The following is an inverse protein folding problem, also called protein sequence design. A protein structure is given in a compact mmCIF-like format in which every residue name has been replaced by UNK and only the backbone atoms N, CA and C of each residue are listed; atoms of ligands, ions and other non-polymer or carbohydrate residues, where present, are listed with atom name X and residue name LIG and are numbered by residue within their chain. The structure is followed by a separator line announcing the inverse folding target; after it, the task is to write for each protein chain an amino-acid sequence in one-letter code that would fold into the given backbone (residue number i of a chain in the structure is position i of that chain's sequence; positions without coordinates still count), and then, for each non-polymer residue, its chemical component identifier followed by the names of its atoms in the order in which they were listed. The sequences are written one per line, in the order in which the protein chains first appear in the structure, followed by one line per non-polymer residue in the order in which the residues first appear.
data_IF_255453107906
#
_entry.id   IF_255453107906
#
_cell.length_a   1.000
_cell.length_b   1.000
_cell.length_c   1.000
_cell.angle_alpha   90.00
_cell.angle_beta   90.00
_cell.angle_gamma   90.00
#
_symmetry.space_group_name_H-M   'P 1'
#
loop_
_entity.id
_entity.type
_entity.pdbx_description
1 polymer ?
#
# COMPACT_ATOMS: atom_id res chain seq x y z
N UNK A 1 5.08 -20.93 -7.02
CA UNK A 1 5.42 -20.70 -8.49
C UNK A 1 7.00 -20.22 -8.34
N UNK A 2 7.51 -21.48 -9.02
CA UNK A 2 8.62 -21.34 -9.13
C UNK A 2 9.58 -19.57 -10.11
N UNK A 3 9.94 -19.14 -9.99
CA UNK A 3 10.80 -17.93 -10.46
C UNK A 3 11.69 -18.55 -11.65
N UNK A 4 11.03 -18.55 -13.07
CA UNK A 4 11.69 -18.90 -13.92
C UNK A 4 12.89 -17.80 -14.33
N UNK A 5 13.95 -17.84 -13.91
CA UNK A 5 15.19 -17.19 -14.42
C UNK A 5 15.23 -17.33 -15.89
N UNK A 6 14.95 -16.76 -16.92
CA UNK A 6 14.62 -16.90 -18.27
C UNK A 6 16.88 -16.66 -18.84
N UNK A 7 17.28 -17.54 -18.84
CA UNK A 7 18.70 -17.43 -19.49
C UNK A 7 18.62 -16.13 -20.96
N UNK A 8 19.90 -15.36 -20.97
CA UNK A 8 19.69 -14.62 -22.38
C UNK A 8 19.92 -15.10 -23.60
N UNK A 9 20.40 -16.41 -23.30
CA UNK A 9 20.70 -17.30 -24.69
C UNK A 9 19.51 -17.53 -25.18
N UNK A 10 18.68 -17.84 -24.22
CA UNK A 10 17.11 -18.96 -25.02
C UNK A 10 16.40 -18.18 -25.20
N UNK A 11 16.54 -16.80 -25.02
CA UNK A 11 15.70 -15.46 -25.69
C UNK A 11 16.30 -14.69 -26.71
N UNK A 12 17.26 -14.95 -27.31
CA UNK A 12 17.69 -14.00 -27.82
C UNK A 12 18.60 -15.44 -29.85
N UNK A 13 17.88 -14.75 -30.96
CA UNK A 13 18.59 -15.18 -31.84
C UNK A 13 18.74 -14.60 -32.93
N UNK A 14 19.59 -14.99 -34.39
CA UNK A 14 19.40 -14.47 -35.36
C UNK A 14 18.69 -15.21 -36.26
N UNK A 15 18.04 -14.54 -37.07
CA UNK A 15 17.43 -14.76 -38.03
C UNK A 15 17.54 -13.68 -39.68
N UNK A 16 18.18 -14.32 -40.41
CA UNK A 16 18.40 -13.52 -41.90
C UNK A 16 19.03 -12.31 -41.54
N UNK A 17 20.40 -12.87 -40.87
CA UNK A 17 21.14 -11.07 -40.30
C UNK A 17 20.46 -10.60 -39.55
N UNK A 18 19.47 -10.97 -38.48
CA UNK A 18 18.84 -9.96 -38.29
C UNK A 18 18.39 -10.29 -36.34
N UNK A 19 18.68 -9.88 -35.50
CA UNK A 19 19.07 -10.17 -34.49
C UNK A 19 17.53 -10.11 -33.46
N UNK A 20 16.81 -11.03 -33.26
CA UNK A 20 15.59 -10.97 -32.39
C UNK A 20 15.38 -11.47 -30.98
N UNK A 21 14.93 -10.96 -30.48
CA UNK A 21 14.25 -11.10 -29.01
C UNK A 21 12.65 -11.68 -28.59
N UNK A 22 13.01 -13.40 -28.22
CA UNK A 22 11.61 -13.39 -27.88
C UNK A 22 11.08 -12.73 -26.76
N UNK A 23 9.80 -12.37 -26.66
CA UNK A 23 8.92 -11.37 -26.27
C UNK A 23 8.34 -12.78 -24.93
N UNK A 24 7.94 -12.48 -23.68
CA UNK A 24 7.92 -13.48 -22.47
C UNK A 24 6.56 -13.62 -22.68
N UNK A 25 5.81 -12.64 -22.99
CA UNK A 25 4.26 -12.26 -22.82
C UNK A 25 3.35 -12.99 -23.66
N UNK A 26 3.94 -12.57 -24.85
CA UNK A 26 3.48 -13.19 -26.26
C UNK A 26 3.77 -14.12 -26.66
N UNK A 27 5.13 -14.66 -26.42
CA UNK A 27 5.96 -15.83 -26.51
C UNK A 27 6.57 -15.58 -28.02
N UNK A 28 5.97 -14.31 -29.28
CA UNK A 28 6.44 -14.67 -30.25
C UNK A 28 8.09 -13.71 -30.45
N UNK A 29 8.71 -13.87 -31.54
CA UNK A 29 10.02 -13.68 -31.61
C UNK A 29 9.86 -12.66 -32.63
N UNK A 30 10.62 -11.54 -31.79
CA UNK A 30 10.75 -10.01 -32.81
C UNK A 30 12.06 -9.50 -32.81
N UNK A 31 12.14 -8.52 -33.84
CA UNK A 31 13.22 -7.48 -33.99
C UNK A 31 13.90 -6.99 -32.39
N UNK A 32 14.72 -6.77 -31.91
CA UNK A 32 15.83 -6.26 -31.30
C UNK A 32 15.17 -4.47 -31.00
N UNK A 33 14.90 -4.09 -31.68
CA UNK A 33 14.65 -2.67 -31.97
C UNK A 33 12.99 -2.80 -31.64
N UNK A 34 11.84 -3.91 -31.84
CA UNK A 34 10.36 -3.63 -31.11
C UNK A 34 10.52 -4.50 -29.48
N UNK A 35 11.50 -4.12 -28.75
CA UNK A 35 12.08 -3.31 -27.41
C UNK A 35 12.15 -2.28 -27.25
N UNK A 36 11.87 -2.16 -25.88
CA UNK A 36 12.08 -0.99 -24.95
C UNK A 36 13.97 -1.07 -24.86
N UNK A 37 14.62 0.00 -23.95
CA UNK A 37 15.96 -0.16 -23.74
C UNK A 37 15.75 -0.38 -22.11
N UNK A 38 16.36 -1.02 -21.30
CA UNK A 38 16.34 -1.15 -20.14
C UNK A 38 17.89 -1.49 -19.27
N UNK A 39 18.69 -0.12 -18.83
CA UNK A 39 19.80 -0.75 -18.51
C UNK A 39 19.94 -1.11 -17.61
N UNK A 40 19.00 -1.79 -16.23
CA UNK A 40 19.46 -2.45 -15.57
C UNK A 40 19.41 -4.01 -15.96
N UNK A 41 19.01 -4.53 -17.26
CA UNK A 41 19.25 -6.43 -17.79
C UNK A 41 20.95 -6.09 -18.70
N UNK A 42 21.14 -7.16 -18.46
CA UNK A 42 22.34 -7.50 -18.84
C UNK A 42 22.14 -7.36 -20.81
N UNK A 43 20.87 -7.73 -20.98
CA UNK A 43 20.82 -7.33 -22.51
C UNK A 43 20.53 -6.08 -23.27
N UNK A 44 20.26 -4.99 -22.45
CA UNK A 44 20.16 -3.55 -22.62
C UNK A 44 18.45 -3.49 -23.10
N UNK A 45 18.00 -4.51 -22.83
CA UNK A 45 16.11 -4.37 -23.34
C UNK A 45 15.51 -5.03 -22.64
N UNK A 46 13.96 -4.49 -22.55
CA UNK A 46 12.54 -5.40 -22.08
C UNK A 46 12.58 -6.51 -22.03
N UNK A 47 12.07 -7.07 -21.32
CA UNK A 47 11.51 -8.53 -21.22
C UNK A 47 10.38 -8.26 -22.37
N UNK A 48 9.56 -7.51 -21.97
CA UNK A 48 8.23 -7.53 -23.44
C UNK A 48 8.50 -6.71 -24.32
N UNK A 49 8.02 -7.01 -25.56
CA UNK A 49 7.88 -6.16 -26.53
C UNK A 49 7.10 -4.27 -26.46
N UNK A 50 7.04 -3.56 -27.19
CA UNK A 50 6.83 -2.43 -27.40
C UNK A 50 5.46 -2.38 -27.41
N UNK A 51 4.80 -3.68 -28.20
CA UNK A 51 3.15 -3.38 -28.32
C UNK A 51 2.61 -4.24 -26.93
N UNK A 52 3.40 -4.51 -26.25
CA UNK A 52 2.97 -5.75 -24.97
C UNK A 52 2.84 -5.07 -23.53
N UNK A 53 4.22 -4.11 -23.39
CA UNK A 53 4.09 -2.68 -23.26
C UNK A 53 2.90 -2.02 -22.82
N UNK A 54 2.76 -1.56 -24.18
CA UNK A 54 1.63 -0.64 -24.60
C UNK A 54 0.20 -1.25 -24.29
N UNK A 55 -0.25 -2.49 -24.26
CA UNK A 55 -1.23 -3.11 -23.95
C UNK A 55 -1.34 -3.29 -22.14
N UNK A 56 -0.48 -3.47 -21.72
CA UNK A 56 0.00 -3.49 -20.24
C UNK A 56 -0.29 -1.94 -19.88
N UNK A 57 0.15 -0.74 -20.41
CA UNK A 57 -0.04 0.73 -19.88
C UNK A 57 -1.80 1.30 -20.06
N UNK A 58 -2.11 0.07 -21.55
CA UNK A 58 -3.77 0.46 -21.36
C UNK A 58 -4.75 0.45 -20.34
N UNK A 59 -4.00 -1.09 -20.28
CA UNK A 59 -5.00 -1.87 -19.35
C UNK A 59 -4.26 -0.81 -17.78
N UNK A 60 -3.69 -0.84 -17.57
CA UNK A 60 -3.45 0.16 -16.49
C UNK A 60 -3.87 1.48 -15.97
N UNK A 61 -4.20 1.71 -17.04
CA UNK A 61 -4.65 3.12 -17.39
C UNK A 61 -6.33 3.35 -17.26
N UNK A 62 -6.43 2.06 -17.86
CA UNK A 62 -8.20 1.77 -17.75
C UNK A 62 -8.77 1.49 -16.36
N UNK A 63 -7.58 0.58 -15.74
CA UNK A 63 -8.20 0.30 -14.05
C UNK A 63 -7.45 1.42 -13.53
N UNK A 64 -6.56 2.31 -13.53
CA UNK A 64 -6.63 3.61 -13.17
C UNK A 64 -8.08 4.16 -13.16
N UNK A 65 -8.19 4.48 -14.54
CA UNK A 65 -9.55 5.61 -15.08
C UNK A 65 -10.66 4.95 -13.88
N UNK A 66 -11.10 3.42 -13.66
CA UNK A 66 -11.82 3.34 -12.54
C UNK A 66 -11.53 3.45 -11.34
N UNK A 67 -10.47 3.51 -10.85
CA UNK A 67 -10.22 3.83 -9.36
C UNK A 67 -9.78 5.29 -9.28
N UNK A 68 -9.78 5.62 -10.46
CA UNK A 68 -9.83 8.00 -10.43
C UNK A 68 -11.37 7.60 -9.13
N UNK A 69 -11.29 7.35 -8.22
CA UNK A 69 -12.12 8.31 -6.66
C UNK A 69 -12.56 9.53 -8.32
N UNK A 70 -13.61 9.40 -7.63
CA UNK A 70 -14.53 10.79 -8.46
C UNK A 70 -13.84 11.81 -7.99
N UNK A 71 -13.14 12.24 -8.14
CA UNK A 71 -12.43 13.72 -8.02
C UNK A 71 -13.14 14.60 -8.28
N UNK A 72 -14.20 14.68 -8.27
CA UNK A 72 -15.08 15.99 -7.75
C UNK A 72 -13.94 17.00 -8.69
N UNK A 73 -14.85 17.74 -9.48
CA UNK A 73 -13.98 19.17 -9.99
C UNK A 73 -13.98 20.40 -9.01
N UNK A 74 -12.86 21.14 -8.99
CA UNK A 74 -13.18 22.29 -8.11
C UNK A 74 -14.22 23.16 -7.88
N UNK A 75 -15.11 22.99 -9.32
CA UNK A 75 -16.81 23.26 -9.47
C UNK A 75 -17.70 22.89 -9.02
N UNK A 76 -17.57 21.22 -8.71
CA UNK A 76 -19.01 20.10 -8.58
C UNK A 76 -18.40 20.45 -7.42
N UNK A 77 -17.59 21.05 -6.35
CA UNK A 77 -17.29 21.17 -4.87
C UNK A 77 -17.82 22.13 -4.45
N UNK A 78 -17.88 23.20 -5.31
CA UNK A 78 -18.48 24.82 -4.31
C UNK A 78 -19.77 25.11 -5.07
N UNK A 79 -20.70 25.74 -4.35
CA UNK A 79 -22.21 26.37 -4.92
C UNK A 79 -22.20 27.47 -4.19
N UNK A 80 -23.45 28.49 -4.29
CA UNK A 80 -23.35 29.64 -4.05
C UNK A 80 -25.32 29.26 -3.85
N UNK A 81 -25.81 29.61 -2.87
CA UNK A 81 -27.23 29.54 -2.42
C UNK A 81 -27.65 30.59 -1.86
N UNK A 82 -28.53 31.65 -2.26
CA UNK A 82 -28.60 32.74 -1.73
C UNK A 82 -27.76 33.69 -1.12
N UNK A 83 -26.85 33.58 -2.21
CA UNK A 83 -25.33 34.42 -1.36
C UNK A 83 -24.76 33.84 -0.56
N UNK A 84 -24.61 32.55 -0.16
CA UNK A 84 -24.23 31.64 0.65
C UNK A 84 -23.07 31.23 0.18
N UNK A 85 -21.74 30.91 0.31
CA UNK A 85 -20.83 29.97 -0.26
C UNK A 85 -21.26 28.43 0.73
N UNK A 86 -21.47 27.37 -0.23
CA UNK A 86 -21.56 26.18 0.11
C UNK A 86 -19.84 25.49 -0.52
N UNK A 87 -19.84 24.76 0.33
CA UNK A 87 -18.62 23.45 0.15
C UNK A 87 -18.75 22.11 0.04
N UNK A 88 -18.81 21.08 -0.80
CA UNK A 88 -18.90 19.88 -0.70
C UNK A 88 -18.15 18.82 0.43
N UNK A 89 -17.90 18.12 1.45
CA UNK A 89 -17.13 17.58 2.35
C UNK A 89 -16.83 16.23 1.45
N UNK A 90 -15.56 16.22 1.43
CA UNK A 90 -14.95 14.80 0.58
C UNK A 90 -15.31 13.51 1.51
N UNK A 91 -15.78 13.87 3.14
CA UNK A 91 -16.06 12.87 3.49
C UNK A 91 -17.31 12.00 4.18
N UNK A 92 -18.38 12.97 4.38
CA UNK A 92 -19.31 12.72 4.79
C UNK A 92 -20.33 13.05 3.65
N UNK A 93 -20.36 13.84 2.54
CA UNK A 93 -20.55 14.12 1.34
C UNK A 93 -22.10 15.32 1.51
N UNK A 94 -22.00 15.99 2.71
CA UNK A 94 -22.62 16.99 2.82
C UNK A 94 -22.85 18.20 2.69
N UNK A 95 -22.77 19.16 1.65
CA UNK A 95 -22.94 20.54 2.03
C UNK A 95 -22.80 21.35 3.04
N UNK A 96 -21.56 21.92 3.34
CA UNK A 96 -21.69 22.93 4.44
C UNK A 96 -20.87 24.08 4.32
N UNK A 97 -20.80 24.80 5.11
CA UNK A 97 -20.78 26.47 4.86
C UNK A 97 -19.07 26.52 5.01
N UNK A 98 -18.42 27.35 3.78
CA UNK A 98 -16.85 27.68 4.14
C UNK A 98 -16.42 27.71 5.57
N UNK A 99 -17.20 28.10 6.36
CA UNK A 99 -16.71 28.47 8.29
C UNK A 99 -16.57 27.37 8.37
N UNK A 100 -17.44 26.14 8.55
CA UNK A 100 -17.11 24.63 8.58
C UNK A 100 -16.03 24.19 8.28
N UNK A 101 -15.08 24.42 7.59
CA UNK A 101 -13.40 23.84 7.05
C UNK A 101 -12.66 24.91 7.61
N UNK A 102 -11.34 24.17 7.35
CA UNK A 102 -10.25 24.24 8.07
C UNK A 102 -9.64 25.46 6.94
N UNK A 103 -8.79 26.73 7.01
CA UNK A 103 -8.27 27.37 6.11
C UNK A 103 -6.32 26.06 5.41
N UNK A 104 -6.72 25.86 4.96
CA UNK A 104 -5.41 25.23 3.74
C UNK A 104 -4.90 26.14 2.93
N UNK A 105 -3.91 26.92 2.70
CA UNK A 105 -3.45 27.77 1.71
C UNK A 105 -2.69 27.29 0.30
N UNK A 106 -2.24 25.69 0.29
CA UNK A 106 -1.55 24.45 -0.75
C UNK A 106 -3.76 24.34 -1.59
N UNK A 107 -5.02 24.49 -1.28
CA UNK A 107 -5.69 24.45 -2.12
C UNK A 107 -6.56 25.59 -2.78
N UNK A 108 -7.00 25.18 -4.09
CA UNK A 108 -6.89 26.51 -4.74
C UNK A 108 -8.52 27.43 -4.14
N UNK A 109 -9.05 27.03 -3.00
CA UNK A 109 -10.08 27.50 -2.43
C UNK A 109 -9.31 28.19 -1.33
N UNK A 110 -8.34 27.34 -0.50
CA UNK A 110 -7.55 27.90 0.60
C UNK A 110 -8.77 27.32 1.94
N UNK A 111 -9.22 26.16 1.94
CA UNK A 111 -10.41 25.48 2.69
C UNK A 111 -9.89 24.14 2.67
N UNK A 112 -10.07 23.43 3.20
CA UNK A 112 -9.79 22.19 3.37
C UNK A 112 -10.79 21.20 3.03
N UNK A 113 -10.39 19.70 2.23
CA UNK A 113 -11.31 18.87 1.82
C UNK A 113 -12.53 18.53 2.41
N UNK A 114 -11.99 18.65 3.96
CA UNK A 114 -12.98 17.58 4.50
C UNK A 114 -13.65 18.92 5.48
N UNK A 115 -15.13 18.80 5.92
CA UNK A 115 -15.09 19.44 7.55
C UNK A 115 -14.94 19.44 8.83
N UNK A 116 -14.91 20.48 9.81
CA UNK A 116 -14.02 20.11 10.67
C UNK A 116 -14.67 19.15 11.75
N UNK A 117 -15.79 18.80 11.32
CA UNK A 117 -16.70 17.36 12.42
C UNK A 117 -15.43 15.78 11.76
N UNK A 118 -15.69 15.95 10.37
CA UNK A 118 -15.06 14.85 10.08
C UNK A 118 -13.60 14.75 10.25
N UNK A 119 -13.08 16.13 10.17
CA UNK A 119 -11.68 15.88 10.71
C UNK A 119 -11.30 15.76 11.81
N UNK A 120 -12.04 16.69 13.21
CA UNK A 120 -12.31 16.09 14.78
C UNK A 120 -12.40 14.25 15.02
N UNK A 121 -13.20 13.71 13.92
CA UNK A 121 -13.94 12.45 13.99
C UNK A 121 -12.36 11.06 13.39
N UNK A 122 -12.00 12.19 12.62
CA UNK A 122 -10.69 11.41 11.40
C UNK A 122 -9.41 11.71 12.99
N UNK A 123 -9.38 12.54 13.77
CA UNK A 123 -8.15 12.79 14.72
C UNK A 123 -8.52 12.09 15.58
N UNK A 124 -10.03 11.62 16.22
CA UNK A 124 -9.69 10.85 17.44
C UNK A 124 -9.43 9.42 16.93
N UNK A 125 -10.02 9.05 15.77
CA UNK A 125 -9.79 7.55 15.35
C UNK A 125 -8.10 7.23 15.12
N UNK A 126 -7.60 8.35 15.15
CA UNK A 126 -6.11 8.53 14.36
C UNK A 126 -5.29 8.34 16.09
N UNK A 127 -5.83 9.02 17.25
CA UNK A 127 -5.36 9.02 18.76
C UNK A 127 -5.70 7.35 19.27
N UNK A 128 -7.21 7.24 19.03
CA UNK A 128 -7.03 6.08 19.17
C UNK A 128 -6.55 4.69 18.22
N UNK A 129 -6.31 4.96 17.09
CA UNK A 129 -5.22 3.67 17.02
C UNK A 129 -3.85 4.32 16.93
N UNK A 130 -3.29 5.16 17.42
CA UNK A 130 -2.36 5.80 18.13
C UNK A 130 -1.90 5.06 19.21
N UNK A 131 -2.79 4.91 20.19
CA UNK A 131 -2.87 4.05 21.38
C UNK A 131 -2.63 2.49 20.80
N UNK A 132 -3.19 2.24 19.85
CA UNK A 132 -2.84 0.84 19.19
C UNK A 132 -1.28 0.80 18.76
N UNK A 133 -0.73 1.91 18.57
CA UNK A 133 1.02 2.00 18.09
C UNK A 133 1.30 2.67 19.05
N UNK A 134 1.65 2.02 20.23
CA UNK A 134 2.68 2.34 21.73
C UNK A 134 4.37 2.51 20.77
N UNK A 135 4.78 3.31 21.87
CA UNK A 135 5.88 3.21 21.24
C UNK A 135 6.92 2.69 21.39
N UNK A 136 8.14 2.23 21.04
CA UNK A 136 9.16 1.34 21.38
C UNK A 136 9.05 1.46 23.13
N UNK A 137 9.68 2.51 23.64
CA UNK A 137 9.51 2.62 25.26
C UNK A 137 8.35 2.24 26.04
N UNK A 138 7.46 2.51 25.79
CA UNK A 138 6.25 2.17 26.43
C UNK A 138 5.62 0.38 26.26
N UNK A 139 6.72 -0.10 25.72
CA UNK A 139 6.45 -1.62 25.15
C UNK A 139 7.36 -1.88 26.07
N UNK A 140 8.45 -1.62 26.77
CA UNK A 140 9.59 -2.41 27.56
C UNK A 140 9.23 -1.77 28.94
N UNK A 141 9.61 -2.58 29.85
CA UNK A 141 9.85 -2.23 31.44
C UNK A 141 10.67 -3.01 32.08
N UNK A 142 11.22 -2.91 33.05
CA UNK A 142 11.50 -3.82 34.20
C UNK A 142 11.60 -3.54 35.47
N UNK A 143 10.86 -4.92 35.76
CA UNK A 143 10.30 -4.86 37.12
C UNK A 143 10.79 -5.88 37.97
N UNK A 144 11.18 -5.73 39.02
CA UNK A 144 12.17 -6.58 40.01
C UNK A 144 12.88 -7.40 39.59
N UNK A 145 13.59 -6.52 38.64
CA UNK A 145 14.86 -6.99 38.04
C UNK A 145 14.70 -7.53 36.70
N UNK A 146 13.44 -8.16 36.20
CA UNK A 146 13.45 -8.71 35.25
C UNK A 146 12.82 -7.80 33.77
N UNK A 147 13.24 -7.95 33.05
CA UNK A 147 12.61 -7.63 31.86
C UNK A 147 11.52 -7.77 30.73
N UNK A 148 10.79 -6.61 30.82
CA UNK A 148 9.11 -7.26 30.31
C UNK A 148 8.97 -6.38 29.37
N UNK A 149 8.24 -6.68 28.37
CA UNK A 149 7.66 -6.57 26.64
C UNK A 149 5.93 -6.92 27.21
N UNK A 150 5.12 -5.48 26.08
CA UNK A 150 3.69 -5.62 26.05
C UNK A 150 3.51 -6.94 25.13
N UNK A 151 2.72 -7.26 25.39
CA UNK A 151 2.27 -8.30 24.23
C UNK A 151 1.03 -7.51 23.38
N UNK A 152 1.20 -7.14 22.56
CA UNK A 152 0.03 -6.55 21.61
C UNK A 152 -1.18 -7.21 21.48
N UNK A 153 -1.28 -8.72 21.48
CA UNK A 153 -2.73 -9.23 21.55
C UNK A 153 -3.24 -9.09 22.56
N UNK A 154 -3.02 -9.85 23.56
CA UNK A 154 -3.79 -9.92 24.29
C UNK A 154 -3.44 -8.71 25.72
N UNK A 155 -2.49 -7.20 25.13
CA UNK A 155 -2.50 -6.50 26.05
C UNK A 155 -2.21 -6.90 27.52
N UNK A 156 -1.54 -7.92 27.83
CA UNK A 156 -0.47 -8.04 29.32
C UNK A 156 1.08 -7.96 29.17
N UNK A 157 1.52 -7.42 30.39
CA UNK A 157 3.28 -7.67 30.50
C UNK A 157 3.02 -8.65 30.53
N UNK A 158 4.20 -8.98 29.87
CA UNK A 158 5.14 -10.49 30.03
C UNK A 158 6.49 -10.43 30.22
N UNK A 159 7.18 -11.63 30.81
CA UNK A 159 8.54 -11.66 30.48
C UNK A 159 9.21 -11.61 28.78
N UNK A 160 10.23 -11.27 28.34
CA UNK A 160 10.94 -11.47 27.54
C UNK A 160 11.05 -12.77 26.97
N UNK A 161 11.35 -14.01 27.45
CA UNK A 161 11.36 -15.28 27.89
C UNK A 161 9.94 -15.86 27.30
N UNK A 162 8.74 -15.00 27.28
CA UNK A 162 7.39 -15.37 26.52
C UNK A 162 7.09 -15.38 24.90
N UNK A 163 8.14 -14.53 24.47
CA UNK A 163 8.54 -14.00 23.56
C UNK A 163 9.20 -15.13 22.37
N UNK A 164 8.73 -14.85 21.04
CA UNK A 164 9.86 -15.81 19.67
C UNK A 164 10.61 -14.73 19.43
N UNK A 165 11.62 -15.29 19.01
CA UNK A 165 12.83 -14.13 18.25
C UNK A 165 12.29 -13.90 17.24
N UNK A 166 12.59 -12.70 16.58
CA UNK A 166 12.27 -12.08 15.16
C UNK A 166 13.07 -10.58 14.98
N UNK A 167 14.47 -11.55 13.93
CA UNK A 167 15.21 -10.36 13.43
C UNK A 167 14.93 -9.35 12.70
N UNK A 168 13.40 -9.26 12.72
CA UNK A 168 12.97 -7.82 12.06
C UNK A 168 12.45 -6.78 12.98
N UNK A 169 12.80 -6.71 14.00
CA UNK A 169 12.34 -6.24 15.58
C UNK A 169 13.45 -5.65 15.76
N UNK A 170 13.63 -4.42 16.55
CA UNK A 170 15.05 -3.32 17.53
C UNK A 170 15.32 -4.65 18.31
N UNK A 171 14.20 -5.35 19.08
CA UNK A 171 14.74 -5.64 20.44
C UNK A 171 14.81 -7.63 19.82
N UNK A 172 14.54 -7.53 18.67
CA UNK A 172 14.89 -9.43 18.07
C UNK A 172 13.63 -9.84 19.01
N UNK A 173 12.79 -9.45 19.27
CA UNK A 173 11.33 -10.14 20.20
C UNK A 173 10.11 -9.84 19.00
N UNK A 174 9.34 -11.19 18.92
CA UNK A 174 7.64 -10.59 18.38
C UNK A 174 7.29 -9.75 19.19
N UNK A 175 6.31 -9.12 18.65
CA UNK A 175 5.46 -7.71 19.07
C UNK A 175 3.55 -8.99 19.78
N UNK A 176 3.97 -10.42 19.97
CA UNK A 176 2.91 -11.19 20.13
C UNK A 176 3.59 -12.13 21.25
N UNK A 177 2.80 -12.37 22.60
CA UNK A 177 3.66 -13.51 23.26
C UNK A 177 3.29 -15.23 22.57
N UNK A 178 4.04 -15.97 22.75
CA UNK A 178 4.32 -17.59 22.15
C UNK A 178 2.79 -17.86 22.20
N UNK A 179 2.05 -18.04 23.60
CA UNK A 179 0.93 -17.86 23.57
C UNK A 179 -0.24 -17.47 22.35
N UNK A 180 -0.24 -16.13 22.33
CA UNK A 180 -0.92 -15.54 21.25
C UNK A 180 -0.69 -15.86 19.93
N UNK A 181 0.72 -16.18 19.36
CA UNK A 181 1.39 -16.67 18.53
C UNK A 181 0.65 -18.25 17.87
N UNK A 182 0.47 -18.76 18.42
CA UNK A 182 0.37 -20.28 18.30
C UNK A 182 -1.42 -20.11 18.46
N UNK A 183 -2.24 -19.85 19.24
CA UNK A 183 -3.56 -19.59 18.57
C UNK A 183 -4.04 -18.38 17.43
N UNK A 184 -3.32 -17.77 16.95
CA UNK A 184 -2.97 -16.97 15.24
C UNK A 184 -2.66 -18.12 14.83
N UNK A 185 -1.65 -18.99 14.58
CA UNK A 185 -1.41 -20.00 13.93
C UNK A 185 -2.14 -21.04 13.91
N UNK A 186 -2.67 -21.38 14.83
CA UNK A 186 -3.78 -22.46 14.60
C UNK A 186 -5.36 -22.19 13.52
N UNK A 187 -5.73 -20.42 14.51
CA UNK A 187 -6.61 -20.40 13.21
C UNK A 187 -6.19 -20.03 12.10
N UNK A 188 -5.07 -20.07 12.03
CA UNK A 188 -5.11 -19.92 10.44
C UNK A 188 -4.94 -21.12 9.43
N UNK A 189 -4.60 -21.93 9.82
CA UNK A 189 -4.85 -23.76 10.14
C UNK A 189 -5.88 -23.89 9.56
N UNK A 190 -6.63 -24.05 10.38
CA UNK A 190 -8.25 -24.49 10.42
C UNK A 190 -8.72 -23.22 9.37
N UNK A 191 -8.88 -22.17 9.12
CA UNK A 191 -9.74 -21.11 8.00
C UNK A 191 -8.79 -21.64 6.63
N UNK A 192 -7.95 -22.71 6.59
CA UNK A 192 -7.12 -23.05 5.03
C UNK A 192 -7.63 -24.55 5.00
N UNK A 193 -7.94 -25.16 6.03
CA UNK A 193 -8.77 -26.80 5.83
C UNK A 193 -9.88 -26.22 5.64
N UNK A 194 -11.21 -25.33 5.85
CA UNK A 194 -12.55 -25.21 5.29
C UNK A 194 -12.67 -24.48 4.50
N UNK A 195 -11.63 -24.36 3.96
CA UNK A 195 -11.58 -23.40 2.22
C UNK A 195 -10.89 -24.58 1.08
N UNK A 196 -10.62 -25.81 1.57
CA UNK A 196 -10.33 -26.95 0.80
C UNK A 196 -11.52 -27.69 1.00
#
# INVERSE_FOLDING_TARGET
MTKRYYKCEETHHTFNGVKQKRCTKCKKWKDESEFGKDRARKDGLKIYCKGCNKAYALKRRRKIKKAVREYFRYEDRHRVIRGVKEKLCSSCKQWKYESQFYRNRRLKDGLELQCKECDSKRYERNRKAGRRNLRYEDRHRVVNGIKQKFCRKCKRWKSESEFYKGRSKRDGLMDRCKKCSYKAANRSRKARRAVQ
#
